data_IF_488371902095
#
_entry.id   IF_488371902095
#
_cell.length_a   1.000
_cell.length_b   1.000
_cell.length_c   1.000
_cell.angle_alpha   90.00
_cell.angle_beta   90.00
_cell.angle_gamma   90.00
#
_symmetry.space_group_name_H-M   'P 1'
#
loop_
_entity.id
_entity.type
_entity.pdbx_description
1 polymer ?
#
# COMPACT_ATOMS: atom_id res chain seq x y z
N UNK A 1 -10.33 11.49 -11.98
CA UNK A 1 -10.54 9.87 -11.30
C UNK A 1 -12.23 9.43 -11.63
N UNK A 2 -12.05 8.14 -12.18
CA UNK A 2 -13.98 8.09 -11.88
C UNK A 2 -13.40 6.05 -12.07
N UNK A 3 -14.19 5.57 -11.47
CA UNK A 3 -14.30 3.75 -11.64
C UNK A 3 -13.66 2.91 -12.70
N UNK A 4 -13.94 3.86 -13.71
CA UNK A 4 -13.19 3.17 -14.95
C UNK A 4 -11.96 3.25 -15.52
N UNK A 5 -11.74 4.73 -14.95
CA UNK A 5 -10.02 5.04 -14.46
C UNK A 5 -9.34 4.49 -13.75
N UNK A 6 -10.00 3.90 -12.93
CA UNK A 6 -9.49 3.39 -11.77
C UNK A 6 -9.56 1.72 -11.87
N UNK A 7 -10.22 1.56 -12.66
CA UNK A 7 -9.86 -0.15 -13.49
C UNK A 7 -9.40 -0.21 -14.32
N UNK A 8 -9.03 0.47 -15.46
CA UNK A 8 -8.43 0.94 -16.41
C UNK A 8 -6.81 0.64 -16.00
N UNK A 9 -6.02 1.54 -14.45
CA UNK A 9 -4.74 1.57 -14.20
C UNK A 9 -4.75 0.21 -13.15
N UNK A 10 -5.46 -0.51 -12.80
CA UNK A 10 -5.38 -1.76 -12.17
C UNK A 10 -5.32 -2.57 -13.30
N UNK A 11 -5.89 -2.57 -14.07
CA UNK A 11 -5.88 -3.52 -15.31
C UNK A 11 -4.46 -3.34 -15.95
N UNK A 12 -3.99 -2.49 -16.73
CA UNK A 12 -2.49 -2.10 -16.47
C UNK A 12 -1.71 -2.29 -16.05
N UNK A 13 -1.79 -2.19 -14.36
CA UNK A 13 -0.82 -2.61 -13.51
C UNK A 13 -0.75 -4.19 -13.51
N UNK A 14 -1.89 -4.83 -13.97
CA UNK A 14 -1.56 -6.37 -13.77
C UNK A 14 -0.95 -6.98 -14.70
N UNK A 15 -0.54 -6.27 -15.87
CA UNK A 15 -0.65 -6.85 -17.44
C UNK A 15 1.31 -6.49 -17.37
N UNK A 16 1.73 -5.45 -16.80
CA UNK A 16 2.93 -5.35 -16.49
C UNK A 16 4.12 -5.87 -15.15
N UNK A 17 4.85 -6.32 -15.77
CA UNK A 17 5.98 -6.59 -14.78
C UNK A 17 6.41 -5.26 -13.40
N UNK A 18 7.26 -4.12 -14.44
CA UNK A 18 7.28 -3.01 -13.85
C UNK A 18 6.21 -2.43 -13.63
N UNK A 19 6.33 -1.39 -12.72
CA UNK A 19 5.49 -0.40 -12.25
C UNK A 19 4.81 0.15 -13.56
N UNK A 20 3.27 0.47 -13.45
CA UNK A 20 2.57 1.37 -14.43
C UNK A 20 2.81 2.74 -14.21
N UNK A 21 3.43 3.85 -14.52
CA UNK A 21 3.67 5.06 -14.59
C UNK A 21 1.59 5.53 -14.36
N UNK A 22 2.18 6.02 -12.51
CA UNK A 22 0.92 6.73 -12.24
C UNK A 22 1.46 8.36 -12.20
N UNK A 23 0.35 9.22 -11.44
CA UNK A 23 0.63 10.85 -11.31
C UNK A 23 0.80 10.41 -9.72
N UNK A 24 1.80 11.25 -9.37
CA UNK A 24 1.93 11.63 -7.84
C UNK A 24 0.84 11.48 -6.97
N UNK A 25 -0.16 12.51 -7.56
CA UNK A 25 -1.33 12.68 -6.66
C UNK A 25 -2.29 11.72 -7.22
N UNK A 26 -2.39 10.66 -7.55
CA UNK A 26 -3.31 9.29 -8.08
C UNK A 26 -3.94 8.91 -6.20
N UNK A 27 -3.21 8.75 -5.47
CA UNK A 27 -3.97 8.14 -4.22
C UNK A 27 -4.85 9.60 -3.72
N UNK A 28 -4.24 10.90 -3.92
CA UNK A 28 -5.39 11.61 -3.51
C UNK A 28 -6.57 11.54 -4.38
N UNK A 29 -6.43 11.62 -5.72
CA UNK A 29 -7.61 11.55 -6.81
C UNK A 29 -8.61 10.27 -6.25
N UNK A 30 -7.52 9.46 -5.77
CA UNK A 30 -8.28 8.12 -5.33
C UNK A 30 -9.14 8.54 -4.26
N UNK A 31 -8.79 9.26 -3.10
CA UNK A 31 -9.44 9.35 -2.13
C UNK A 31 -10.55 10.34 -2.19
N UNK A 32 -9.77 11.56 -2.93
CA UNK A 32 -10.99 12.26 -3.54
C UNK A 32 -12.60 11.85 -3.98
N UNK A 33 -12.62 11.09 -5.05
CA UNK A 33 -13.13 10.37 -5.56
C UNK A 33 -14.26 9.54 -4.99
N UNK A 34 -13.73 8.06 -3.88
CA UNK A 34 -14.58 7.76 -3.11
C UNK A 34 -15.15 8.75 -1.93
N UNK A 35 -14.34 9.64 -1.58
CA UNK A 35 -15.24 10.60 -0.82
C UNK A 35 -16.79 11.35 -1.27
N UNK A 36 -16.12 11.64 -2.31
CA UNK A 36 -17.19 12.28 -3.65
C UNK A 36 -18.80 11.21 -3.18
N UNK A 37 -18.19 9.71 -4.17
CA UNK A 37 -19.50 8.84 -3.69
C UNK A 37 -19.93 8.50 -2.41
N UNK A 38 -19.24 8.57 -1.50
CA UNK A 38 -19.95 8.21 -0.23
C UNK A 38 -20.86 9.72 0.42
N UNK A 39 -20.24 10.69 0.33
CA UNK A 39 -20.93 12.13 0.24
C UNK A 39 -22.32 12.14 -1.00
N UNK A 40 -22.79 11.61 -2.12
CA UNK A 40 -23.65 11.43 -2.66
C UNK A 40 -24.26 10.37 -2.56
N UNK A 41 -24.09 9.26 -1.87
CA UNK A 41 -24.74 8.16 -1.51
C UNK A 41 -25.71 8.40 0.14
N UNK A 42 -25.18 9.35 1.36
CA UNK A 42 -25.63 9.97 2.06
C UNK A 42 -26.51 10.97 1.63
N UNK A 43 -25.98 11.74 1.25
CA UNK A 43 -27.38 12.64 0.42
C UNK A 43 -28.27 11.97 -0.20
N UNK A 44 -28.52 11.10 -0.73
CA UNK A 44 -29.37 10.36 -1.40
C UNK A 44 -30.38 9.65 -0.33
N UNK A 45 -29.58 8.84 0.61
CA UNK A 45 -29.85 8.13 2.02
C UNK A 45 -31.35 9.40 2.55
N UNK A 46 -30.48 10.80 3.06
CA UNK A 46 -31.30 11.50 3.54
C UNK A 46 -32.90 11.88 2.94
N UNK A 47 -32.58 11.60 1.92
CA UNK A 47 -33.82 12.64 0.93
C UNK A 47 -35.03 10.96 1.10
N UNK A 48 -34.58 9.87 1.65
CA UNK A 48 -35.64 8.84 0.94
C UNK A 48 -36.15 8.41 2.69
N UNK A 49 -37.25 7.72 2.39
CA UNK A 49 -37.94 7.04 3.95
C UNK A 49 -37.42 5.81 4.42
N UNK A 50 -37.00 5.10 3.30
CA UNK A 50 -36.56 3.79 3.82
C UNK A 50 -35.11 3.24 2.69
N UNK A 51 -33.77 4.07 3.08
CA UNK A 51 -32.71 4.51 2.56
C UNK A 51 -31.98 2.63 2.20
N UNK A 52 -32.14 1.98 3.03
CA UNK A 52 -31.38 0.54 2.55
C UNK A 52 -32.49 -0.18 1.85
N UNK A 53 -34.08 0.17 1.14
CA UNK A 53 -34.69 -0.07 0.68
C UNK A 53 -34.49 0.41 -1.13
N UNK A 54 -33.99 1.37 -0.78
CA UNK A 54 -33.88 2.43 -2.25
C UNK A 54 -32.52 1.96 -3.08
N UNK A 55 -33.55 1.36 -4.44
CA UNK A 55 -32.33 1.21 -5.06
C UNK A 55 -30.96 1.90 -6.00
N UNK A 56 -31.09 3.15 -5.77
CA UNK A 56 -30.20 4.17 -5.93
C UNK A 56 -29.08 3.94 -4.63
N UNK A 57 -29.47 4.49 -3.27
CA UNK A 57 -28.92 4.37 -2.33
C UNK A 57 -27.73 2.46 -2.39
N UNK A 58 -28.32 1.47 -2.72
CA UNK A 58 -27.68 0.08 -2.72
C UNK A 58 -26.55 0.18 -3.67
N UNK A 59 -27.25 1.18 -4.98
CA UNK A 59 -26.22 0.99 -6.16
C UNK A 59 -24.71 1.76 -6.07
N UNK A 60 -25.24 3.12 -5.15
CA UNK A 60 -23.96 3.96 -4.70
C UNK A 60 -23.22 3.00 -3.64
N UNK A 61 -23.53 2.37 -2.44
CA UNK A 61 -23.45 1.42 -1.89
C UNK A 61 -21.96 0.57 -1.97
N UNK A 62 -23.00 -0.11 -3.48
CA UNK A 62 -21.96 -0.89 -3.98
C UNK A 62 -21.13 -0.41 -5.10
N UNK A 63 -20.95 0.62 -5.67
CA UNK A 63 -20.09 1.81 -6.27
C UNK A 63 -18.64 1.82 -5.31
N UNK A 64 -19.01 2.51 -4.32
CA UNK A 64 -18.10 2.69 -3.13
C UNK A 64 -17.20 1.58 -2.82
N UNK A 65 -17.91 0.70 -2.50
CA UNK A 65 -17.46 -0.49 -2.27
C UNK A 65 -16.55 -0.87 -3.13
N UNK A 66 -16.64 -1.24 -4.54
CA UNK A 66 -16.13 -1.85 -5.62
C UNK A 66 -15.25 -0.53 -6.11
N UNK A 67 -15.17 0.67 -5.44
CA UNK A 67 -14.53 1.69 -6.12
C UNK A 67 -12.99 1.17 -4.76
N UNK A 68 -13.03 0.97 -3.67
CA UNK A 68 -12.42 0.84 -2.41
C UNK A 68 -11.76 -0.75 -2.68
N UNK A 69 -12.57 -1.60 -3.30
CA UNK A 69 -11.72 -2.69 -3.63
C UNK A 69 -10.76 -2.78 -4.83
N UNK A 70 -10.98 -2.35 -5.60
CA UNK A 70 -10.34 -1.95 -7.04
C UNK A 70 -8.92 -1.23 -6.49
N UNK A 71 -8.82 -0.39 -5.64
CA UNK A 71 -8.14 1.00 -5.50
C UNK A 71 -6.97 -0.42 -4.30
N UNK A 72 -7.33 -1.00 -3.65
CA UNK A 72 -7.15 -1.83 -2.53
C UNK A 72 -6.36 -2.71 -2.88
N UNK A 73 -6.37 -3.87 -3.90
CA UNK A 73 -6.19 -4.70 -4.93
C UNK A 73 -4.94 -3.70 -6.16
N UNK A 74 -5.27 -2.72 -6.27
CA UNK A 74 -4.34 -1.89 -7.05
C UNK A 74 -2.75 -1.76 -6.08
N UNK A 75 -3.09 -1.39 -4.82
CA UNK A 75 -2.15 -0.89 -4.56
C UNK A 75 -1.33 -2.24 -3.32
N UNK A 76 -1.81 -3.24 -3.30
CA UNK A 76 -1.56 -4.24 -2.89
C UNK A 76 -0.30 -5.46 -3.85
N UNK A 77 -0.53 -4.82 -5.42
CA UNK A 77 0.10 -4.88 -6.44
C UNK A 77 0.93 -4.16 -6.74
N UNK A 78 0.80 -3.11 -6.37
CA UNK A 78 2.01 -2.41 -6.67
C UNK A 78 3.06 -2.34 -5.55
N UNK A 79 2.58 -2.15 -4.25
CA UNK A 79 3.82 -2.20 -3.31
C UNK A 79 4.52 -3.76 -3.32
N UNK A 80 4.08 -4.58 -3.85
CA UNK A 80 5.10 -6.04 -4.15
C UNK A 80 5.90 -5.39 -5.13
N UNK A 81 6.14 -4.64 -6.04
CA UNK A 81 6.36 -4.29 -6.96
C UNK A 81 7.48 -3.37 -6.36
N UNK A 82 7.45 -2.45 -5.71
CA UNK A 82 7.99 -0.98 -4.74
C UNK A 82 9.02 -2.25 -4.34
N UNK A 83 8.62 -3.11 -3.28
CA UNK A 83 9.59 -3.59 -2.17
C UNK A 83 10.11 -4.65 -3.39
N UNK A 84 10.38 -5.31 -4.73
CA UNK A 84 10.88 -6.02 -5.35
C UNK A 84 12.28 -4.49 -5.95
N UNK A 85 11.68 -3.79 -6.63
CA UNK A 85 12.55 -2.82 -6.43
C UNK A 85 13.86 -2.26 -5.45
N UNK A 86 12.98 -2.01 -4.38
CA UNK A 86 13.73 -1.67 -3.25
C UNK A 86 15.01 -3.07 -3.10
N UNK A 87 14.57 -4.16 -3.01
CA UNK A 87 15.63 -4.76 -2.97
C UNK A 87 16.56 -4.79 -4.24
N UNK A 88 16.29 -4.60 -4.97
CA UNK A 88 17.26 -4.53 -6.23
C UNK A 88 18.42 -2.69 -6.06
N UNK A 89 18.08 -1.76 -5.64
CA UNK A 89 18.70 -1.04 -5.68
C UNK A 89 19.45 -0.82 -4.39
N UNK A 90 19.06 -1.44 -2.88
CA UNK A 90 20.01 -1.69 -1.86
C UNK A 90 21.00 -2.85 -2.07
N UNK A 91 21.10 -3.76 -3.49
CA UNK A 91 21.78 -4.43 -3.56
C UNK A 91 22.89 -3.78 -5.08
N UNK A 92 22.57 -2.35 -5.14
CA UNK A 92 23.49 -1.36 -5.85
C UNK A 92 23.01 -2.02 -7.13
N UNK A 93 22.32 -2.90 -7.44
CA UNK A 93 21.38 -2.71 -8.68
C UNK A 93 20.68 -1.65 -9.97
N UNK A 94 20.86 -1.44 -10.83
CA UNK A 94 20.21 -0.25 -11.46
C UNK A 94 18.56 -0.50 -11.03
N UNK A 95 17.58 0.48 -11.21
CA UNK A 95 16.43 -0.36 -11.35
C UNK A 95 15.88 1.46 -12.04
N UNK A 96 14.91 1.58 -12.56
CA UNK A 96 13.72 1.85 -12.96
C UNK A 96 12.81 2.14 -11.89
N UNK A 97 12.87 3.58 -11.50
CA UNK A 97 12.11 3.87 -10.25
C UNK A 97 10.60 5.20 -10.85
N UNK A 98 10.75 5.13 -12.10
CA UNK A 98 10.12 6.25 -12.74
C UNK A 98 8.39 5.25 -12.63
N UNK A 99 7.72 6.12 -12.52
CA UNK A 99 6.02 5.94 -12.15
C UNK A 99 5.14 5.61 -11.06
N UNK A 100 6.37 5.52 -9.68
CA UNK A 100 5.74 5.40 -8.22
C UNK A 100 4.88 6.88 -7.87
N UNK A 101 4.06 6.92 -7.06
CA UNK A 101 3.28 7.75 -6.82
C UNK A 101 4.36 8.47 -5.63
N UNK A 102 3.93 9.83 -4.98
CA UNK A 102 4.44 10.04 -3.60
C UNK A 102 4.40 9.60 -2.41
N UNK A 103 3.69 8.65 -2.80
CA UNK A 103 3.84 7.90 -0.90
C UNK A 103 4.65 6.61 -1.21
N UNK A 104 4.95 6.06 -2.95
CA UNK A 104 5.23 5.26 -2.80
C UNK A 104 6.72 5.16 -3.05
N UNK A 105 7.64 6.54 -3.22
CA UNK A 105 8.68 7.02 -3.55
C UNK A 105 9.33 7.20 -1.92
N UNK A 106 8.15 7.53 -1.22
CA UNK A 106 8.58 7.63 0.08
C UNK A 106 9.10 6.45 1.00
N UNK A 107 8.11 5.44 0.59
CA UNK A 107 8.16 3.69 0.92
C UNK A 107 9.54 3.12 0.08
N UNK A 108 9.92 3.44 -0.68
CA UNK A 108 10.68 2.77 -1.46
C UNK A 108 12.18 3.24 -1.30
N UNK A 109 12.22 4.72 -1.04
CA UNK A 109 13.48 5.28 0.16
C UNK A 109 13.80 4.65 1.68
N UNK A 110 12.61 4.43 2.41
CA UNK A 110 12.53 4.09 3.46
C UNK A 110 13.11 2.56 3.51
N UNK A 111 12.20 1.72 2.36
CA UNK A 111 13.25 0.24 1.85
C UNK A 111 14.73 0.08 2.01
N UNK A 112 14.65 1.18 1.13
CA UNK A 112 16.54 0.82 0.97
C UNK A 112 17.39 0.94 1.86
N UNK A 113 16.84 2.21 2.73
CA UNK A 113 17.67 2.28 3.85
C UNK A 113 17.63 1.37 4.61
N UNK A 114 16.51 1.07 4.79
CA UNK A 114 16.26 -0.71 5.71
C UNK A 114 17.10 -1.75 5.78
N UNK A 115 16.89 -2.00 4.21
CA UNK A 115 17.49 -3.18 3.70
C UNK A 115 19.19 -2.71 3.85
N UNK A 116 19.61 -1.29 3.30
CA UNK A 116 21.30 -1.44 3.65
C UNK A 116 21.62 -1.61 4.93
N UNK A 117 21.25 -1.00 6.08
CA UNK A 117 21.47 -0.64 7.21
C UNK A 117 21.92 -1.95 7.47
N UNK A 118 20.77 -3.31 7.40
CA UNK A 118 21.05 -4.55 7.69
C UNK A 118 21.38 -5.19 6.82
N UNK A 119 21.77 -5.46 6.28
CA UNK A 119 22.93 -5.28 5.00
C UNK A 119 24.57 -5.78 5.61
N UNK A 120 24.79 -3.80 5.80
CA UNK A 120 25.93 -3.34 6.73
C UNK A 120 26.13 -4.64 7.87
N UNK A 121 24.89 -3.90 8.84
CA UNK A 121 24.88 -5.07 9.82
C UNK A 121 25.21 -6.10 10.47
N UNK A 122 24.97 -7.59 9.02
CA UNK A 122 25.25 -8.51 8.91
C UNK A 122 26.80 -8.44 8.34
N UNK A 123 26.37 -8.00 7.45
CA UNK A 123 28.28 -7.84 6.76
C UNK A 123 29.39 -7.55 8.47
N UNK A 124 29.16 -6.84 8.99
CA UNK A 124 29.99 -6.66 10.10
C UNK A 124 29.98 -7.56 11.02
N UNK A 125 28.98 -8.37 11.70
CA UNK A 125 29.03 -9.58 12.31
C UNK A 125 29.98 -10.81 11.30
N UNK A 126 29.85 -11.11 10.20
CA UNK A 126 30.86 -12.22 9.27
C UNK A 126 31.73 -11.90 9.66
N UNK A 127 32.40 -10.17 8.84
CA UNK A 127 33.47 -10.38 9.53
C UNK A 127 34.06 -10.16 10.30
N UNK A 128 33.53 -9.83 11.86
CA UNK A 128 33.77 -10.06 12.92
C UNK A 128 34.49 -8.76 13.98
N UNK A 129 33.88 -7.77 12.82
CA UNK A 129 33.45 -6.40 13.72
C UNK A 129 32.79 -5.70 14.64
N UNK A 130 31.42 -6.76 14.81
CA UNK A 130 30.35 -6.37 15.49
C UNK A 130 29.78 -7.83 15.81
N UNK A 131 29.71 -7.89 17.61
CA UNK A 131 29.45 -9.36 18.14
C UNK A 131 27.63 -9.55 17.09
N UNK A 132 27.35 -10.47 17.51
CA UNK A 132 26.16 -11.51 16.76
C UNK A 132 25.20 -10.98 17.49
N UNK A 133 23.94 -9.83 16.71
CA UNK A 133 22.80 -10.25 17.70
C UNK A 133 22.25 -10.88 18.28
N UNK A 134 22.59 -10.68 19.94
CA UNK A 134 21.91 -11.92 20.48
C UNK A 134 20.28 -11.79 20.71
N UNK A 135 19.53 -12.85 20.31
CA UNK A 135 18.14 -13.21 20.47
C UNK A 135 17.80 -13.64 21.72
N UNK A 136 17.88 -12.80 22.80
CA UNK A 136 17.81 -12.38 23.82
C UNK A 136 16.61 -11.05 24.21
N UNK A 137 15.97 -11.08 23.29
CA UNK A 137 14.38 -10.04 23.90
C UNK A 137 13.01 -10.74 23.80
N UNK A 138 12.89 -12.13 23.79
CA UNK A 138 11.32 -12.91 23.66
C UNK A 138 11.93 -14.13 24.56
N UNK A 139 11.69 -13.70 26.31
CA UNK A 139 11.79 -14.88 27.00
C UNK A 139 11.86 -14.51 28.45
N UNK A 140 10.92 -12.62 29.10
CA UNK A 140 11.02 -12.94 30.11
C UNK A 140 10.05 -12.03 30.66
N UNK A 141 8.36 -12.67 30.46
CA UNK A 141 7.58 -11.92 30.99
C UNK A 141 6.24 -12.56 31.17
N UNK A 142 6.39 -14.59 31.91
CA UNK A 142 5.56 -15.29 32.02
C UNK A 142 6.40 -16.01 32.94
N UNK A 143 6.69 -15.98 34.36
CA UNK A 143 6.73 -16.72 35.21
C UNK A 143 7.24 -16.15 36.13
N UNK A 144 6.07 -15.23 37.27
CA UNK A 144 6.13 -14.83 38.40
C UNK A 144 4.81 -14.26 39.02
N UNK A 145 3.58 -15.44 39.65
CA UNK A 145 2.89 -14.77 40.42
C UNK A 145 1.52 -16.16 40.05
N UNK A 146 1.37 -16.22 40.96
CA UNK A 146 1.48 -16.47 42.51
C UNK A 146 0.97 -18.29 43.34
N UNK A 147 1.34 -18.70 44.20
CA UNK A 147 1.15 -19.49 44.78
C UNK A 147 0.19 -19.59 46.10
#
# INVERSE_FOLDING_TARGET
MNLDELRSAQSKERRKDSLQHLRDSFYDDVAAYVADLRAARDRRAEQVDKPFSDDDVRRMSDEVETAEEVAEALYERRVGKVVKLASFAAADMPVDADGMTTEERQLFDDLVDRIGENKSRVLDVLAGEAPPASSDAAGADAASDEA
#
